data_IF_373787998115
#
_entry.id   IF_373787998115
#
_cell.length_a   1.000
_cell.length_b   1.000
_cell.length_c   1.000
_cell.angle_alpha   90.00
_cell.angle_beta   90.00
_cell.angle_gamma   90.00
#
_symmetry.space_group_name_H-M   'P 1'
#
loop_
_entity.id
_entity.type
_entity.pdbx_description
1 polymer ?
#
# COMPACT_ATOMS: atom_id res chain seq x y z
N UNK A 1 -11.19 -11.48 1.49
CA UNK A 1 -9.89 -10.13 1.07
C UNK A 1 -8.79 -10.45 1.20
N UNK A 2 -7.53 -10.37 1.16
CA UNK A 2 -6.41 -10.67 1.69
C UNK A 2 -5.37 -9.70 2.16
N UNK A 3 -5.73 -9.73 3.62
CA UNK A 3 -4.52 -8.23 4.40
C UNK A 3 -2.98 -8.64 4.14
N UNK A 4 -2.66 -8.49 3.01
CA UNK A 4 -1.30 -8.84 2.44
C UNK A 4 -0.42 -7.47 2.29
N UNK A 5 -1.51 -6.89 1.94
CA UNK A 5 -1.41 -5.11 1.27
C UNK A 5 -0.94 -4.57 2.79
N UNK A 6 -1.48 -5.03 4.23
CA UNK A 6 -1.31 -4.10 5.57
C UNK A 6 0.25 -4.30 5.67
N UNK A 7 0.56 -5.53 5.40
CA UNK A 7 2.42 -5.54 5.23
C UNK A 7 3.07 -4.27 4.59
N UNK A 8 2.62 -3.97 3.25
CA UNK A 8 3.40 -3.20 2.48
C UNK A 8 3.01 -1.67 2.76
N UNK A 9 2.23 -1.21 3.91
CA UNK A 9 1.93 0.27 4.50
C UNK A 9 3.22 0.56 5.15
N UNK A 10 3.55 1.59 4.88
CA UNK A 10 4.51 2.63 5.66
C UNK A 10 4.10 3.22 6.82
N UNK A 11 4.61 3.86 7.45
CA UNK A 11 4.46 4.78 8.74
C UNK A 11 2.95 6.21 8.30
N UNK A 12 3.77 6.71 6.99
CA UNK A 12 3.07 7.96 6.79
C UNK A 12 1.26 7.72 5.76
N UNK A 13 1.53 5.88 5.19
CA UNK A 13 0.21 5.93 4.64
C UNK A 13 -1.12 5.58 5.69
N UNK A 14 -0.52 5.46 6.79
CA UNK A 14 -1.58 5.18 7.84
C UNK A 14 -2.39 6.44 8.18
N UNK A 15 -1.85 7.51 8.42
CA UNK A 15 -3.01 9.20 8.65
C UNK A 15 -3.70 8.71 7.38
N UNK A 16 -3.57 8.84 6.38
CA UNK A 16 -4.05 8.86 4.99
C UNK A 16 -5.34 7.51 5.47
N UNK A 17 -5.12 6.52 5.73
CA UNK A 17 -6.43 5.56 5.21
C UNK A 17 -7.24 5.95 6.64
N UNK A 18 -6.45 6.05 7.57
CA UNK A 18 -7.36 6.31 9.01
C UNK A 18 -8.42 7.54 8.60
N UNK A 19 -8.23 8.41 7.64
CA UNK A 19 -8.82 9.85 7.56
C UNK A 19 -10.11 9.19 6.36
N UNK A 20 -9.72 7.97 5.49
CA UNK A 20 -10.03 7.49 4.52
C UNK A 20 -11.51 6.77 5.05
N UNK A 21 -11.09 5.74 6.23
CA UNK A 21 -11.98 5.05 7.21
C UNK A 21 -12.45 5.80 8.18
N UNK A 22 -12.57 7.27 8.53
CA UNK A 22 -12.96 7.97 9.41
C UNK A 22 -12.70 7.53 10.71
N UNK A 23 -11.42 6.48 11.10
CA UNK A 23 -10.94 5.88 12.03
C UNK A 23 -9.69 6.60 12.86
N UNK A 24 -9.44 6.54 14.33
CA UNK A 24 -8.19 7.09 14.64
C UNK A 24 -7.03 5.61 14.94
N UNK A 25 -5.93 5.86 14.41
CA UNK A 25 -4.87 5.35 14.13
C UNK A 25 -3.95 5.98 14.91
N UNK A 26 -3.62 5.29 16.21
CA UNK A 26 -2.36 5.79 17.29
C UNK A 26 -1.72 4.42 17.41
N UNK A 27 -0.09 5.12 17.96
CA UNK A 27 0.76 4.72 18.50
C UNK A 27 1.57 4.41 17.45
N UNK A 28 2.44 2.58 17.24
CA UNK A 28 3.36 2.36 16.72
C UNK A 28 2.92 1.63 15.65
N UNK A 29 3.72 1.36 14.29
CA UNK A 29 3.48 0.55 13.12
C UNK A 29 2.57 -0.65 13.51
N UNK A 30 3.28 -1.92 14.39
CA UNK A 30 2.30 -3.07 14.44
C UNK A 30 0.98 -2.77 15.19
N UNK A 31 0.87 -1.66 16.28
CA UNK A 31 -0.31 -1.39 17.09
C UNK A 31 -1.68 -0.90 15.61
N UNK A 32 -1.08 0.20 14.57
CA UNK A 32 -2.15 0.68 13.80
C UNK A 32 -2.20 -0.28 12.71
N UNK A 33 -1.07 -1.23 12.56
CA UNK A 33 -1.39 -2.44 11.66
C UNK A 33 -2.80 -3.40 12.38
N UNK A 34 -2.35 -3.61 13.62
CA UNK A 34 -3.27 -4.46 13.99
C UNK A 34 -4.67 -3.53 14.12
N UNK A 35 -4.77 -2.13 14.54
CA UNK A 35 -6.15 -2.18 15.02
C UNK A 35 -6.88 -2.24 13.33
N UNK A 36 -5.93 -1.86 12.40
CA UNK A 36 -6.72 -1.83 10.48
C UNK A 36 -6.95 -3.11 10.08
N UNK A 37 -6.29 -4.28 10.83
CA UNK A 37 -6.49 -5.45 10.54
C UNK A 37 -7.90 -6.18 11.36
N UNK A 38 -8.43 -5.67 12.66
CA UNK A 38 -9.55 -5.55 13.41
C UNK A 38 -10.78 -4.62 12.52
N UNK A 39 -10.23 -4.19 12.41
CA UNK A 39 -11.31 -2.66 11.87
C UNK A 39 -12.22 -3.77 10.54
N UNK A 40 -11.08 -4.41 9.85
CA UNK A 40 -11.62 -5.18 8.06
C UNK A 40 -12.24 -6.54 8.60
N UNK A 41 -12.14 -7.18 9.59
CA UNK A 41 -12.60 -8.38 10.11
C UNK A 41 -14.17 -7.61 10.84
N UNK A 42 -13.99 -6.82 11.45
CA UNK A 42 -15.49 -6.00 11.90
C UNK A 42 -16.17 -5.44 11.36
N UNK A 43 -15.66 -4.69 9.80
CA UNK A 43 -16.71 -4.23 8.78
C UNK A 43 -16.64 -5.20 8.01
N UNK A 44 -16.10 -6.17 7.68
CA UNK A 44 -16.63 -7.51 6.93
C UNK A 44 -18.25 -6.97 5.99
N UNK A 45 -19.35 -7.03 7.39
CA UNK A 45 -20.51 -7.01 6.83
C UNK A 45 -20.73 -5.57 6.29
N UNK A 46 -19.85 -4.62 6.62
CA UNK A 46 -20.72 -3.02 6.11
C UNK A 46 -19.76 -2.74 4.47
N UNK A 47 -21.10 -2.46 3.69
CA UNK A 47 -20.63 -2.63 2.25
C UNK A 47 -20.21 -1.24 1.73
N UNK A 48 -19.84 -0.15 2.82
CA UNK A 48 -19.07 1.10 2.44
C UNK A 48 -17.68 0.98 2.98
N UNK A 49 -17.63 0.24 3.99
CA UNK A 49 -16.51 0.34 4.27
C UNK A 49 -15.20 -0.96 3.85
N UNK A 50 -16.27 -1.87 3.19
CA UNK A 50 -15.65 -2.90 2.29
C UNK A 50 -15.06 -2.24 1.27
N UNK A 51 -15.78 -1.04 0.22
CA UNK A 51 -15.80 -0.78 -0.62
C UNK A 51 -14.42 0.50 -0.55
N UNK A 52 -14.35 0.70 0.63
CA UNK A 52 -12.96 1.54 0.53
C UNK A 52 -11.96 0.65 1.20
N UNK A 53 -11.95 -0.32 1.67
CA UNK A 53 -10.79 -1.22 1.78
C UNK A 53 -10.63 -2.04 0.54
N UNK A 54 -11.49 -2.18 -0.36
CA UNK A 54 -10.78 -2.84 -1.37
C UNK A 54 -9.97 -1.88 -2.33
N UNK A 55 -10.70 -0.27 -2.52
CA UNK A 55 -9.98 1.04 -2.98
C UNK A 55 -8.71 0.71 -2.26
N UNK A 56 -8.28 0.68 -1.25
CA UNK A 56 -7.17 0.88 -0.41
C UNK A 56 -5.88 -0.75 -0.87
N UNK A 57 -7.09 -2.00 -0.69
CA UNK A 57 -6.14 -2.75 -1.42
C UNK A 57 -5.94 -2.38 -2.82
N UNK A 58 -6.46 -2.62 -3.77
CA UNK A 58 -5.67 -1.99 -5.08
C UNK A 58 -4.71 -0.91 -5.34
N UNK A 59 -4.26 0.23 -4.19
CA UNK A 59 -4.11 1.26 -4.02
C UNK A 59 -2.44 0.93 -4.21
N UNK A 60 -2.53 0.07 -2.62
CA UNK A 60 -1.31 -0.46 -2.14
C UNK A 60 -0.73 -2.14 -2.10
N UNK A 61 -1.88 -2.99 -2.10
CA UNK A 61 -1.71 -3.88 -2.73
C UNK A 61 -0.88 -4.32 -4.12
N UNK A 62 -1.32 -3.38 -5.61
CA UNK A 62 -0.39 -3.11 -6.39
C UNK A 62 1.00 -2.48 -6.24
N UNK A 63 1.54 -1.66 -5.03
CA UNK A 63 2.81 -1.50 -4.70
C UNK A 63 3.60 -2.51 -4.27
N UNK A 64 4.31 -3.25 -5.15
CA UNK A 64 5.57 -4.22 -4.49
C UNK A 64 6.11 -3.75 -3.16
N UNK A 65 6.43 -4.87 -2.69
CA UNK A 65 6.48 -4.48 -1.21
C UNK A 65 8.03 -4.01 -0.78
N UNK A 66 8.84 -3.67 -2.12
CA UNK A 66 9.75 -2.90 -2.17
C UNK A 66 9.25 -2.15 -3.46
N UNK A 67 9.36 -0.38 -2.68
CA UNK A 67 9.79 0.67 -3.55
C UNK A 67 11.18 0.65 -3.09
N UNK A 68 12.31 -0.19 -2.62
CA UNK A 68 13.37 -0.06 -3.19
C UNK A 68 13.33 0.49 -3.98
N UNK A 69 14.15 1.83 -4.66
CA UNK A 69 14.84 2.76 -5.63
C UNK A 69 14.40 2.05 -7.31
N UNK A 70 13.36 3.27 -7.87
CA UNK A 70 13.47 3.31 -8.76
C UNK A 70 14.67 4.07 -9.29
N UNK A 71 16.11 3.44 -8.99
CA UNK A 71 17.29 3.66 -10.46
C UNK A 71 16.71 2.77 -11.32
N UNK A 72 15.69 2.97 -11.92
CA UNK A 72 15.35 2.19 -13.33
C UNK A 72 16.14 2.65 -14.43
N UNK A 73 17.69 2.14 -14.31
CA UNK A 73 18.75 2.52 -15.09
C UNK A 73 17.88 2.58 -16.38
N UNK A 74 18.22 3.60 -16.30
CA UNK A 74 19.08 4.11 -18.36
C UNK A 74 20.07 3.30 -18.47
N UNK A 75 19.79 2.08 -18.94
CA UNK A 75 20.70 1.39 -19.69
C UNK A 75 20.58 2.25 -20.97
N UNK A 76 22.19 2.30 -21.13
CA UNK A 76 22.50 3.35 -22.34
C UNK A 76 22.20 1.47 -23.42
N UNK A 77 21.12 1.82 -24.29
CA UNK A 77 21.03 1.10 -25.50
C UNK A 77 22.48 1.20 -26.16
N UNK A 78 23.25 0.32 -26.09
CA UNK A 78 24.18 0.31 -27.08
C UNK A 78 23.62 -0.10 -28.46
N UNK A 79 23.47 0.66 -29.48
CA UNK A 79 22.99 0.58 -30.70
C UNK A 79 24.55 0.85 -31.70
N UNK A 80 25.08 -0.23 -32.47
CA UNK A 80 25.20 0.18 -33.49
C UNK A 80 27.06 0.63 -33.71
N UNK A 81 27.86 0.10 -34.37
CA UNK A 81 28.41 0.27 -35.22
C UNK A 81 27.96 1.31 -36.60
N UNK A 82 28.50 2.56 -36.72
CA UNK A 82 29.31 2.45 -38.03
C UNK A 82 29.99 3.78 -38.41
N UNK A 83 30.92 3.47 -39.25
CA UNK A 83 32.36 4.11 -40.14
C UNK A 83 32.38 5.85 -39.43
N UNK A 84 33.66 5.54 -39.12
CA UNK A 84 34.69 7.33 -39.98
C UNK A 84 36.55 6.34 -40.09
#
# INVERSE_FOLDING_TARGET
MGKSWLYSLKKDDFPAIARALGIKLEGLVEEMRKTLSEFIDQTADEPESVAIIEALEKEYGRRPARRGESHRRRRPWVRSLDFR
#
